data_IF_715464196621
#
_entry.id   IF_715464196621
#
_cell.length_a   1.000
_cell.length_b   1.000
_cell.length_c   1.000
_cell.angle_alpha   90.00
_cell.angle_beta   90.00
_cell.angle_gamma   90.00
#
_symmetry.space_group_name_H-M   'P 1'
#
loop_
_entity.id
_entity.type
_entity.pdbx_description
1 polymer ?
#
# COMPACT_ATOMS: atom_id res chain seq x y z
N UNK A 1 41.26 -15.00 17.69
CA UNK A 1 41.20 -13.77 17.82
C UNK A 1 39.46 -13.37 17.16
N UNK A 2 38.49 -14.04 16.99
CA UNK A 2 37.38 -13.90 15.90
C UNK A 2 36.74 -12.87 16.67
N UNK A 3 36.90 -11.37 15.88
CA UNK A 3 35.91 -10.42 16.18
C UNK A 3 34.70 -10.69 15.74
N UNK A 4 33.79 -10.92 16.25
CA UNK A 4 31.91 -10.79 15.67
C UNK A 4 31.61 -9.08 15.24
N UNK A 5 31.90 -9.01 14.35
CA UNK A 5 31.38 -7.74 13.41
C UNK A 5 30.11 -7.95 13.83
N UNK A 6 29.88 -7.14 14.35
CA UNK A 6 28.35 -7.03 15.05
C UNK A 6 27.44 -5.79 14.17
N UNK A 7 27.27 -6.13 12.92
CA UNK A 7 26.58 -6.06 11.80
C UNK A 7 25.52 -4.60 12.34
N UNK A 8 26.57 -3.43 12.31
CA UNK A 8 25.11 -2.04 11.83
C UNK A 8 23.78 -2.32 10.77
N UNK A 9 22.89 -3.05 11.00
CA UNK A 9 21.84 -2.58 10.30
C UNK A 9 21.46 -0.95 10.45
N UNK A 10 21.97 -0.71 8.46
CA UNK A 10 21.90 0.99 8.58
C UNK A 10 20.44 0.91 7.91
N UNK A 11 19.92 1.96 8.66
CA UNK A 11 18.44 1.84 7.64
C UNK A 11 18.52 3.44 7.39
N UNK A 12 17.70 3.71 6.15
CA UNK A 12 17.92 4.66 5.15
C UNK A 12 16.53 4.74 4.36
N UNK A 13 16.34 6.35 4.56
CA UNK A 13 15.27 6.44 3.98
C UNK A 13 15.25 6.73 2.64
N UNK A 14 14.36 5.76 1.49
CA UNK A 14 14.53 5.60 0.41
C UNK A 14 12.80 6.68 0.09
N UNK A 15 12.78 7.40 -0.77
CA UNK A 15 12.03 8.39 -1.57
C UNK A 15 11.63 7.80 -2.84
N UNK A 16 10.43 7.63 -3.37
CA UNK A 16 9.41 6.79 -4.34
C UNK A 16 8.51 8.38 -4.93
N UNK A 17 8.65 8.12 -6.13
CA UNK A 17 8.18 9.01 -7.51
C UNK A 17 6.71 8.44 -7.65
N UNK A 18 5.55 9.05 -7.91
CA UNK A 18 4.39 8.85 -8.43
C UNK A 18 3.94 9.99 -8.84
N UNK A 19 2.68 9.59 -10.05
CA UNK A 19 2.04 10.46 -10.57
C UNK A 19 0.68 10.75 -9.67
N UNK A 20 0.52 11.99 -8.68
CA UNK A 20 -0.51 12.44 -7.82
C UNK A 20 -1.80 12.13 -8.33
N UNK A 21 -2.97 11.55 -7.66
CA UNK A 21 -4.44 10.81 -8.12
C UNK A 21 -5.33 11.63 -8.26
N UNK A 22 -5.94 12.03 -9.33
CA UNK A 22 -7.04 12.65 -8.64
C UNK A 22 -8.23 12.79 -8.01
N UNK A 23 -8.90 13.91 -7.16
CA UNK A 23 -9.40 13.62 -6.02
C UNK A 23 -8.66 12.89 -4.52
N UNK A 24 -7.76 13.31 -4.52
CA UNK A 24 -6.57 12.14 -3.74
C UNK A 24 -5.57 13.07 -2.95
N UNK A 25 -5.12 12.83 -2.39
CA UNK A 25 -3.48 13.47 -2.19
C UNK A 25 -2.72 13.95 -2.92
N UNK A 26 -2.03 15.48 -3.09
CA UNK A 26 -1.74 16.25 -4.33
C UNK A 26 -0.25 15.54 -4.20
N UNK A 27 0.68 14.72 -3.10
CA UNK A 27 2.05 14.31 -3.38
C UNK A 27 1.81 13.89 -4.91
N UNK A 28 3.33 14.03 -5.12
CA UNK A 28 4.11 13.25 -5.91
C UNK A 28 4.77 12.30 -5.34
N UNK A 29 5.56 12.21 -4.21
CA UNK A 29 6.41 11.71 -3.40
C UNK A 29 5.63 10.79 -1.75
N UNK A 30 6.20 10.24 -1.28
CA UNK A 30 6.78 9.20 -0.69
C UNK A 30 7.81 8.98 -0.15
N UNK A 31 8.65 8.95 1.05
CA UNK A 31 9.31 8.60 1.85
C UNK A 31 9.49 7.22 2.79
N UNK A 32 10.04 6.22 2.40
CA UNK A 32 9.48 4.99 3.42
C UNK A 32 11.30 4.58 3.84
N UNK A 33 10.77 4.36 5.11
CA UNK A 33 11.91 3.44 6.05
C UNK A 33 12.25 2.23 5.27
N UNK A 34 13.66 1.98 5.64
CA UNK A 34 14.20 0.69 4.80
C UNK A 34 15.27 0.17 5.43
N UNK A 35 15.78 -1.02 5.82
CA UNK A 35 17.16 -1.53 5.98
C UNK A 35 18.01 -1.45 4.95
N UNK A 36 19.02 -0.78 4.59
CA UNK A 36 20.23 -1.42 3.41
C UNK A 36 20.44 -2.20 3.30
N UNK A 37 20.68 -3.07 2.17
CA UNK A 37 21.61 -4.45 1.89
C UNK A 37 22.44 -3.94 1.14
N UNK A 38 22.42 -2.93 0.38
CA UNK A 38 23.41 -2.54 -0.53
C UNK A 38 23.92 -1.73 -0.60
N UNK A 39 24.77 -1.02 -1.71
CA UNK A 39 25.29 0.58 -1.92
C UNK A 39 23.87 0.65 -2.59
N UNK A 40 23.13 0.02 -3.56
CA UNK A 40 22.03 0.51 -4.55
C UNK A 40 21.12 -0.40 -4.15
N UNK A 41 20.73 -1.23 -3.09
CA UNK A 41 19.57 -1.90 -2.61
C UNK A 41 19.33 -1.95 -1.20
N UNK A 42 18.15 -1.44 -0.52
CA UNK A 42 17.08 -1.43 1.03
C UNK A 42 16.21 -2.28 0.49
N UNK A 43 15.84 -2.86 2.00
CA UNK A 43 14.53 -3.81 1.89
C UNK A 43 13.46 -2.65 3.07
N UNK A 44 12.63 -2.60 2.36
CA UNK A 44 11.38 -1.64 2.89
C UNK A 44 10.94 -1.90 4.25
N UNK A 45 10.88 -0.96 5.28
CA UNK A 45 10.32 -1.48 6.67
C UNK A 45 9.22 -0.75 7.31
N UNK A 46 8.47 -0.29 6.38
CA UNK A 46 7.14 -0.01 6.72
C UNK A 46 6.13 0.40 5.66
N UNK A 47 4.78 0.49 6.09
CA UNK A 47 3.49 0.13 5.37
C UNK A 47 3.26 1.83 4.31
N UNK A 48 3.68 1.26 2.91
CA UNK A 48 3.10 2.86 2.12
C UNK A 48 1.79 3.46 2.16
N UNK A 49 1.76 4.79 2.51
CA UNK A 49 0.41 5.32 2.15
C UNK A 49 0.35 5.52 1.19
N UNK A 50 0.95 5.98 -0.22
CA UNK A 50 0.72 6.62 -1.41
C UNK A 50 1.24 6.17 -2.22
N UNK A 51 2.34 5.09 -1.91
CA UNK A 51 3.20 5.00 -3.41
C UNK A 51 2.49 3.28 -3.29
N UNK A 52 2.55 2.89 -4.80
CA UNK A 52 1.61 1.46 -5.22
C UNK A 52 2.31 0.67 -5.44
N UNK A 53 2.40 -0.71 -5.80
CA UNK A 53 3.18 -1.44 -6.47
C UNK A 53 4.23 -2.03 -5.26
N UNK A 54 4.27 -1.52 -4.21
CA UNK A 54 5.12 -1.65 -3.37
C UNK A 54 4.70 -2.21 -2.04
N UNK A 55 4.86 -2.68 -1.07
CA UNK A 55 4.96 -3.35 -0.03
C UNK A 55 5.71 -3.41 1.14
N UNK A 56 5.75 -2.95 2.31
CA UNK A 56 6.90 -3.72 3.68
C UNK A 56 7.63 -5.05 3.56
N UNK A 57 8.85 -5.07 3.87
CA UNK A 57 9.63 -6.20 3.38
C UNK A 57 10.37 -6.24 1.50
N UNK A 58 9.63 -5.46 0.60
CA UNK A 58 9.77 -5.85 -1.02
C UNK A 58 11.23 -5.14 -0.94
N UNK A 59 12.12 -5.81 -1.42
CA UNK A 59 13.66 -5.21 -1.55
C UNK A 59 13.49 -4.51 -3.02
N UNK A 60 14.09 -2.65 -2.88
CA UNK A 60 14.02 -2.12 -3.83
C UNK A 60 15.52 -1.38 -4.07
N UNK A 61 15.76 -1.06 -5.52
CA UNK A 61 16.90 -0.46 -5.95
C UNK A 61 16.59 0.75 -6.13
N UNK A 62 17.93 1.47 -5.46
CA UNK A 62 17.51 2.71 -5.15
C UNK A 62 19.06 3.49 -5.86
N UNK A 63 19.15 5.20 -6.53
CA UNK A 63 19.77 5.80 -6.46
C UNK A 63 20.02 6.79 -5.68
N UNK A 64 21.76 7.46 -5.08
CA UNK A 64 21.57 8.27 -4.18
C UNK A 64 22.06 9.42 -5.24
N UNK A 65 21.14 10.89 -5.32
CA UNK A 65 21.39 11.76 -6.12
C UNK A 65 22.60 12.76 -5.32
N UNK A 66 22.44 13.80 -5.61
CA UNK A 66 23.76 15.00 -5.17
C UNK A 66 23.32 15.55 -3.91
N UNK A 67 22.15 15.60 -3.48
CA UNK A 67 21.40 15.92 -2.06
C UNK A 67 21.82 14.67 -0.86
N UNK A 68 22.10 13.98 -1.43
CA UNK A 68 22.31 12.39 -0.81
C UNK A 68 21.60 12.01 -0.52
N UNK A 69 20.11 12.02 -1.17
CA UNK A 69 18.58 11.34 -1.12
C UNK A 69 19.12 10.15 -1.95
N UNK A 70 17.84 9.29 -1.30
CA UNK A 70 17.67 7.69 -1.92
C UNK A 70 16.75 7.73 -2.85
N UNK A 71 16.90 7.84 -4.03
CA UNK A 71 15.57 7.94 -4.71
C UNK A 71 15.22 6.22 -5.43
N UNK A 72 14.14 5.52 -5.48
CA UNK A 72 13.94 4.05 -5.74
C UNK A 72 14.05 4.61 -7.10
N UNK A 73 14.38 3.29 -7.65
CA UNK A 73 14.37 3.31 -9.33
C UNK A 73 13.69 1.74 -10.30
N UNK A 74 13.71 1.08 -8.94
CA UNK A 74 12.78 -0.07 -9.12
C UNK A 74 12.71 -1.42 -7.80
N UNK A 75 11.71 -2.33 -8.69
CA UNK A 75 12.02 -3.30 -7.63
C UNK A 75 12.80 -4.32 -7.73
N UNK A 76 13.34 -4.90 -7.12
CA UNK A 76 14.13 -6.15 -6.89
C UNK A 76 13.63 -7.70 -6.86
N UNK A 77 12.55 -7.63 -5.78
CA UNK A 77 11.90 -8.55 -5.38
C UNK A 77 11.35 -8.41 -4.37
N UNK A 78 9.68 -8.92 -4.10
CA UNK A 78 8.75 -8.96 -3.86
C UNK A 78 8.63 -9.72 -2.57
N UNK A 79 8.54 -9.40 -1.14
CA UNK A 79 8.01 -10.18 -0.42
C UNK A 79 6.49 -11.43 -0.28
N UNK A 80 5.90 -10.50 -1.39
CA UNK A 80 4.46 -11.06 -1.43
C UNK A 80 3.76 -11.06 -0.53
N UNK A 81 3.98 -9.30 0.64
CA UNK A 81 3.13 -9.20 1.15
C UNK A 81 2.63 -7.68 0.50
N UNK A 82 1.22 -7.41 0.97
CA UNK A 82 0.61 -6.38 0.13
C UNK A 82 0.18 -5.41 1.01
N UNK A 83 -0.38 -4.13 0.91
CA UNK A 83 -0.33 -3.22 1.32
C UNK A 83 -2.25 -3.08 1.17
N UNK A 84 -3.14 -2.67 2.58
CA UNK A 84 -4.45 -2.38 2.18
C UNK A 84 -4.42 -1.32 2.87
N UNK A 85 -4.90 0.00 2.16
CA UNK A 85 -5.20 1.10 3.07
C UNK A 85 -7.31 1.42 2.90
N UNK A 86 -7.03 1.66 4.36
CA UNK A 86 -8.71 1.52 4.90
C UNK A 86 -8.69 2.89 5.73
N UNK A 87 -9.81 3.90 5.07
CA UNK A 87 -10.14 5.22 5.55
C UNK A 87 -11.16 5.15 6.34
N UNK A 88 -11.84 5.25 7.40
CA UNK A 88 -12.95 5.03 7.92
C UNK A 88 -13.88 6.39 7.68
N UNK A 89 -15.09 5.83 7.27
CA UNK A 89 -16.28 7.14 6.65
C UNK A 89 -16.65 7.83 7.96
N UNK A 90 -16.59 9.22 8.34
CA UNK A 90 -16.69 10.46 9.11
C UNK A 90 -17.89 9.90 10.16
N UNK A 91 -19.01 9.49 9.49
CA UNK A 91 -20.56 9.34 9.18
C UNK A 91 -20.57 7.91 9.73
N UNK A 92 -19.57 6.93 9.53
CA UNK A 92 -20.04 5.58 9.98
C UNK A 92 -19.90 5.16 11.22
N UNK A 93 -19.86 3.94 11.64
CA UNK A 93 -19.97 3.27 12.85
C UNK A 93 -18.33 3.08 13.41
N UNK A 94 -17.77 3.58 12.56
CA UNK A 94 -16.40 3.68 13.35
C UNK A 94 -15.62 5.04 13.24
N UNK A 95 -16.34 5.27 13.11
CA UNK A 95 -16.31 7.74 13.39
C UNK A 95 -15.08 7.48 12.42
N UNK A 96 -14.28 8.66 12.59
CA UNK A 96 -12.62 9.28 12.58
C UNK A 96 -11.34 8.45 13.38
N UNK A 97 -11.97 7.49 13.95
CA UNK A 97 -11.18 6.82 14.47
C UNK A 97 -10.52 5.47 14.09
N UNK A 98 -9.02 5.72 13.71
CA UNK A 98 -7.85 4.81 13.89
C UNK A 98 -7.86 3.29 14.25
N UNK A 99 -8.31 3.65 15.40
CA UNK A 99 -8.53 2.39 17.09
C UNK A 99 -9.71 1.49 16.65
N UNK A 100 -10.65 2.06 15.97
CA UNK A 100 -12.00 1.19 15.82
C UNK A 100 -11.58 0.34 14.26
N UNK A 101 -11.09 0.87 13.41
CA UNK A 101 -10.37 0.08 12.39
C UNK A 101 -9.63 -0.91 12.63
N UNK A 102 -8.34 -0.86 13.22
CA UNK A 102 -7.19 -1.76 13.64
C UNK A 102 -8.30 -2.49 14.75
N UNK A 103 -9.35 -2.22 15.27
CA UNK A 103 -9.70 -3.25 16.18
C UNK A 103 -10.37 -4.19 15.39
N UNK A 104 -11.08 -3.49 14.16
CA UNK A 104 -12.06 -4.53 12.97
C UNK A 104 -10.93 -5.43 12.60
N UNK A 105 -10.05 -5.52 12.40
CA UNK A 105 -9.02 -6.13 11.57
C UNK A 105 -8.05 -6.72 12.31
N UNK A 106 -8.49 -6.52 13.59
CA UNK A 106 -7.48 -7.36 14.70
C UNK A 106 -7.35 -8.86 14.68
N UNK A 107 -8.59 -9.52 14.02
CA UNK A 107 -9.10 -10.75 14.08
C UNK A 107 -7.79 -11.50 12.85
N UNK A 108 -7.03 -10.67 12.10
CA UNK A 108 -6.17 -11.37 11.18
C UNK A 108 -4.98 -10.99 11.88
N UNK A 109 -4.44 -10.16 12.90
CA UNK A 109 -3.17 -10.11 13.52
C UNK A 109 -2.26 -9.13 12.52
N UNK A 110 -2.65 -8.36 11.60
CA UNK A 110 -2.24 -7.36 10.80
C UNK A 110 -1.41 -6.12 11.52
N UNK A 111 0.01 -5.93 11.13
CA UNK A 111 0.59 -4.62 11.61
C UNK A 111 0.17 -3.40 10.56
N UNK A 112 -0.08 -2.43 11.27
CA UNK A 112 -0.51 -1.40 10.67
C UNK A 112 0.14 0.22 11.13
N UNK A 113 -0.26 1.24 10.25
CA UNK A 113 0.51 2.51 10.04
C UNK A 113 -1.08 3.49 10.50
N UNK A 114 -0.93 4.57 11.33
CA UNK A 114 -1.90 5.81 10.63
C UNK A 114 -1.18 6.62 10.08
N UNK A 115 -1.88 7.26 9.36
CA UNK A 115 -1.07 8.80 8.13
C UNK A 115 -1.15 9.61 8.87
N UNK A 116 -1.65 10.41 9.57
CA UNK A 116 -2.39 11.55 10.43
C UNK A 116 -3.51 11.63 11.49
N UNK A 117 -3.13 12.60 12.11
CA UNK A 117 -4.72 12.95 13.19
C UNK A 117 -5.69 13.69 12.50
N UNK A 118 -5.30 14.27 11.25
CA UNK A 118 -6.35 14.67 10.34
C UNK A 118 -7.26 14.31 8.84
N UNK A 119 -5.95 12.81 8.92
CA UNK A 119 -6.83 11.90 7.76
C UNK A 119 -6.74 10.72 8.15
N UNK A 120 -7.07 9.83 9.36
CA UNK A 120 -7.30 8.56 9.87
C UNK A 120 -7.02 7.37 9.04
N UNK A 121 -6.30 7.47 7.44
CA UNK A 121 -6.14 6.44 7.37
C UNK A 121 -5.52 5.54 7.71
N UNK A 122 -5.55 4.28 7.72
CA UNK A 122 -4.81 2.93 8.75
C UNK A 122 -4.28 2.20 7.17
N UNK A 123 -2.74 2.28 6.78
CA UNK A 123 -2.20 1.34 6.01
C UNK A 123 -1.67 0.15 6.64
N UNK A 124 -1.94 -1.13 6.15
CA UNK A 124 -1.90 -2.26 6.97
C UNK A 124 -1.00 -3.32 6.05
N UNK A 125 0.28 -3.69 6.56
CA UNK A 125 0.76 -4.95 6.05
C UNK A 125 -0.06 -6.18 6.30
N UNK A 126 -0.54 -6.90 5.08
CA UNK A 126 -1.06 -8.13 4.98
C UNK A 126 0.47 -8.88 4.61
N UNK A 127 0.57 -9.99 5.63
CA UNK A 127 1.73 -11.00 5.10
C UNK A 127 1.17 -11.70 3.43
N UNK A 128 1.71 -12.46 2.92
CA UNK A 128 1.39 -13.56 1.76
C UNK A 128 0.89 -14.39 2.09
N UNK A 129 1.02 -15.16 3.14
CA UNK A 129 0.30 -16.53 3.69
C UNK A 129 -1.07 -16.36 4.55
N UNK A 130 -1.52 -14.69 4.75
CA UNK A 130 -2.74 -14.27 5.43
C UNK A 130 -4.17 -15.06 4.59
N UNK A 131 -4.91 -14.75 5.28
CA UNK A 131 -6.98 -15.05 4.78
C UNK A 131 -6.86 -14.15 3.65
N UNK A 132 -6.64 -13.68 2.80
CA UNK A 132 -6.75 -12.49 1.54
C UNK A 132 -8.40 -12.93 1.58
N UNK A 133 -8.87 -14.02 1.61
CA UNK A 133 -10.13 -14.18 1.22
C UNK A 133 -11.29 -13.55 1.87
N UNK A 134 -10.72 -13.93 3.74
CA UNK A 134 -11.94 -13.19 4.82
C UNK A 134 -11.39 -11.88 4.93
N UNK A 135 -10.13 -11.19 4.52
CA UNK A 135 -9.75 -9.73 4.63
C UNK A 135 -10.42 -9.00 3.49
N UNK A 136 -10.77 -9.76 2.39
CA UNK A 136 -11.38 -8.95 1.22
C UNK A 136 -12.98 -8.99 1.26
N UNK A 137 -13.34 -9.88 2.03
CA UNK A 137 -14.75 -10.23 2.53
C UNK A 137 -15.09 -9.12 3.39
N UNK A 138 -14.61 -8.88 4.65
CA UNK A 138 -14.54 -7.98 5.65
C UNK A 138 -14.39 -6.42 4.67
N UNK A 139 -13.50 -6.34 3.66
CA UNK A 139 -13.46 -4.89 3.38
C UNK A 139 -14.61 -4.47 2.15
N UNK A 140 -14.96 -5.32 1.32
CA UNK A 140 -16.49 -5.57 0.84
C UNK A 140 -17.66 -5.17 1.93
N UNK A 141 -17.64 -6.17 2.56
CA UNK A 141 -18.67 -5.94 3.62
C UNK A 141 -18.75 -4.03 4.11
N UNK A 142 -17.54 -3.44 4.58
CA UNK A 142 -17.00 -2.32 5.07
C UNK A 142 -17.53 -1.14 4.08
N UNK A 143 -17.36 -1.59 2.43
CA UNK A 143 -17.92 -0.32 1.51
C UNK A 143 -19.48 -0.65 1.48
N UNK A 144 -20.13 -1.90 1.46
CA UNK A 144 -21.30 -2.07 1.41
C UNK A 144 -22.60 -1.21 2.31
N UNK A 145 -21.77 -1.05 3.48
CA UNK A 145 -22.59 -0.48 4.75
C UNK A 145 -21.86 0.85 5.23
N UNK A 146 -21.01 1.73 4.13
CA UNK A 146 -21.03 2.89 4.20
C UNK A 146 -19.83 2.95 5.23
N UNK A 147 -19.18 2.07 5.71
CA UNK A 147 -18.25 1.69 6.91
C UNK A 147 -16.76 2.28 6.74
N UNK A 148 -16.37 2.05 5.75
CA UNK A 148 -14.84 2.48 4.88
C UNK A 148 -14.70 2.75 3.69
N UNK A 149 -14.13 3.64 3.49
CA UNK A 149 -13.48 3.49 2.13
C UNK A 149 -12.58 2.65 2.13
N UNK A 150 -12.21 1.80 1.04
CA UNK A 150 -11.16 0.96 0.95
C UNK A 150 -10.23 1.80 -0.93
N UNK A 151 -9.26 1.47 -0.35
CA UNK A 151 -8.28 1.57 -1.92
C UNK A 151 -7.81 -0.19 -1.47
N UNK A 152 -7.48 -1.09 -1.64
CA UNK A 152 -7.12 -2.42 -2.30
C UNK A 152 -5.68 -2.20 -3.53
N UNK A 153 -4.75 -1.63 -3.15
CA UNK A 153 -3.75 -1.85 -4.26
C UNK A 153 -2.16 -2.86 -3.77
N UNK A 154 -2.84 -4.02 -4.33
CA UNK A 154 -1.70 -4.64 -4.17
C UNK A 154 -0.47 -4.20 -4.40
N UNK A 155 0.54 -4.14 -3.58
CA UNK A 155 2.08 -4.48 -4.32
C UNK A 155 2.16 -5.85 -4.87
N UNK A 156 3.32 -5.82 -5.53
CA UNK A 156 3.74 -7.21 -6.03
C UNK A 156 2.73 -8.53 -5.77
N UNK A 157 2.18 -8.73 -6.49
CA UNK A 157 1.44 -9.69 -7.13
C UNK A 157 0.69 -10.94 -5.81
N UNK A 158 -0.18 -10.20 -5.11
CA UNK A 158 -1.26 -11.28 -5.13
C UNK A 158 -1.41 -11.94 -5.99
N UNK A 159 -1.23 -13.26 -5.74
CA UNK A 159 -1.19 -14.28 -6.97
C UNK A 159 -2.29 -14.54 -7.37
N UNK A 160 -2.29 -13.79 -8.51
CA UNK A 160 -3.77 -14.07 -9.57
C UNK A 160 -3.92 -15.61 -9.66
N UNK A 161 -5.42 -15.99 -8.98
CA UNK A 161 -6.06 -16.95 -9.12
C UNK A 161 -6.18 -17.10 -11.04
N UNK A 162 -4.74 -17.51 -11.77
CA UNK A 162 -4.91 -17.16 -12.94
C UNK A 162 -6.29 -18.47 -13.62
N UNK A 163 -6.61 -18.13 -14.80
CA UNK A 163 -5.99 -17.08 -16.46
C UNK A 163 -6.58 -15.73 -16.59
N UNK A 164 -6.33 -14.75 -16.69
CA UNK A 164 -6.60 -14.01 -17.72
C UNK A 164 -4.99 -13.19 -18.10
N UNK A 165 -4.22 -13.48 -18.63
CA UNK A 165 -3.21 -12.36 -19.42
C UNK A 165 -4.13 -12.17 -21.15
N UNK A 166 -3.69 -10.89 -20.93
CA UNK A 166 -3.69 -10.03 -22.37
C UNK A 166 -5.10 -8.77 -21.94
N UNK A 167 -4.15 -7.52 -21.63
CA UNK A 167 -4.92 -6.33 -23.14
C UNK A 167 -3.96 -5.23 -22.39
N UNK A 168 -3.25 -4.89 -23.35
CA UNK A 168 -2.32 -3.28 -23.13
C UNK A 168 -3.64 -3.00 -24.61
N UNK A 169 -4.35 -2.00 -23.74
CA UNK A 169 -4.74 -0.86 -24.50
C UNK A 169 -5.14 0.24 -23.65
N UNK A 170 -4.87 1.47 -24.19
CA UNK A 170 -5.26 2.80 -23.87
C UNK A 170 -6.76 2.91 -23.41
N UNK A 171 -6.94 3.52 -22.63
CA UNK A 171 -8.37 3.61 -22.03
C UNK A 171 -8.86 5.55 -22.79
N UNK A 172 -9.99 4.70 -23.62
CA UNK A 172 -10.54 6.24 -24.25
C UNK A 172 -11.65 6.94 -23.08
N UNK A 173 -10.97 7.97 -23.42
CA UNK A 173 -12.15 9.46 -22.77
C UNK A 173 -13.50 8.94 -22.63
N UNK A 174 -14.10 9.11 -21.42
CA UNK A 174 -15.58 9.63 -21.02
C UNK A 174 -15.97 10.79 -20.61
N UNK A 175 -17.36 10.92 -20.74
CA UNK A 175 -17.80 11.98 -20.90
C UNK A 175 -18.45 12.91 -19.46
N UNK A 176 -17.67 14.14 -19.70
CA UNK A 176 -18.49 15.02 -18.22
C UNK A 176 -19.88 14.72 -17.71
N UNK A 177 -20.30 14.49 -16.56
CA UNK A 177 -21.59 14.57 -15.91
C UNK A 177 -22.18 13.26 -14.98
N UNK A 178 -20.95 12.60 -14.47
CA UNK A 178 -22.30 12.45 -13.05
C UNK A 178 -21.86 12.19 -11.65
N UNK A 179 -22.39 12.56 -10.66
CA UNK A 179 -22.38 12.71 -9.42
C UNK A 179 -21.09 11.89 -8.85
N UNK A 180 -20.34 12.33 -7.93
CA UNK A 180 -19.09 11.62 -7.03
C UNK A 180 -19.48 10.48 -6.70
N UNK A 181 -19.50 9.29 -7.43
CA UNK A 181 -20.02 7.94 -6.56
C UNK A 181 -18.43 6.96 -6.43
N UNK A 182 -17.66 6.96 -5.65
CA UNK A 182 -16.73 6.63 -5.44
C UNK A 182 -16.98 4.81 -5.97
N UNK A 183 -16.96 4.69 -7.29
CA UNK A 183 -16.56 3.79 -7.54
C UNK A 183 -15.59 3.53 -8.21
N UNK A 184 -14.74 2.90 -8.01
CA UNK A 184 -13.58 2.20 -9.10
C UNK A 184 -13.97 0.86 -9.51
N UNK A 185 -13.84 1.65 -11.13
CA UNK A 185 -14.09 0.46 -12.19
C UNK A 185 -13.63 -0.85 -12.48
N UNK A 186 -12.37 -0.86 -11.35
CA UNK A 186 -11.43 -1.95 -11.14
C UNK A 186 -12.33 -3.22 -10.27
N UNK A 187 -13.21 -2.42 -9.60
CA UNK A 187 -13.53 -3.81 -8.72
C UNK A 187 -14.53 -4.78 -9.36
N UNK A 188 -15.28 -4.07 -10.38
CA UNK A 188 -16.18 -5.52 -10.85
C UNK A 188 -14.75 -6.70 -11.82
N UNK A 189 -14.08 -6.21 -12.13
CA UNK A 189 -13.40 -7.28 -12.56
C UNK A 189 -12.67 -8.02 -11.73
N UNK A 190 -12.53 -7.70 -10.44
CA UNK A 190 -11.85 -8.51 -9.18
C UNK A 190 -13.05 -9.83 -8.64
N UNK A 191 -14.66 -9.82 -9.18
CA UNK A 191 -15.63 -10.66 -8.83
C UNK A 191 -16.32 -11.52 -10.17
N UNK A 192 -15.51 -11.32 -11.60
CA UNK A 192 -15.75 -12.84 -12.20
C UNK A 192 -14.78 -13.72 -11.80
#
# INVERSE_FOLDING_TARGET
>A
MMTVMKSVVEKIKVWFRFVPREGWFPQDTEGLWATKLSDDTARVENAPFLQDGVAEGDVVKYQTDSDGLHWAVGQVSSSGNCTIRVVPIPTGPLGESPQAVHQRFSQFGLGGEVFSEGFPMVAFTVPADADFAAIKALLARGLRHQRMVERLISAGACRPCRPCASSLAPPRKRPRNRPLTWHSPDIEAAFA
#
